data_IF_794673109531
#
_entry.id   IF_794673109531
#
_cell.length_a   1.000
_cell.length_b   1.000
_cell.length_c   1.000
_cell.angle_alpha   90.00
_cell.angle_beta   90.00
_cell.angle_gamma   90.00
#
_symmetry.space_group_name_H-M   'P 1'
#
loop_
_entity.id
_entity.type
_entity.pdbx_description
1 polymer ?
#
# COMPACT_ATOMS: atom_id res chain seq x y z
N UNK A 1 -1.84 7.07 -25.99
CA UNK A 1 -0.92 6.87 -24.36
C UNK A 1 -2.08 6.84 -23.65
N UNK A 2 -2.33 5.66 -23.29
CA UNK A 2 -2.97 4.90 -21.94
C UNK A 2 -2.56 5.51 -20.78
N UNK A 3 -3.99 5.52 -20.00
CA UNK A 3 -3.83 6.61 -18.90
C UNK A 3 -2.98 5.98 -17.91
N UNK A 4 -2.83 4.91 -17.52
CA UNK A 4 -1.36 4.16 -16.75
C UNK A 4 0.02 4.38 -17.07
N UNK A 5 0.17 4.86 -18.33
CA UNK A 5 1.82 5.17 -18.45
C UNK A 5 1.78 6.63 -17.81
N UNK A 6 0.97 7.98 -18.26
CA UNK A 6 0.97 9.28 -17.10
C UNK A 6 0.84 8.31 -15.78
N UNK A 7 0.58 8.12 -15.17
CA UNK A 7 0.19 6.96 -13.71
C UNK A 7 1.60 7.00 -13.19
N UNK A 8 2.12 6.39 -14.30
CA UNK A 8 3.61 5.86 -13.94
C UNK A 8 4.56 6.49 -13.88
N UNK A 9 4.51 7.49 -14.71
CA UNK A 9 5.48 8.77 -14.69
C UNK A 9 5.60 9.70 -13.52
N UNK A 10 4.22 9.75 -12.97
CA UNK A 10 4.35 10.41 -11.67
C UNK A 10 4.34 10.06 -10.52
N UNK A 11 4.30 8.56 -10.27
CA UNK A 11 5.11 8.12 -9.20
C UNK A 11 5.90 7.58 -9.29
N UNK A 12 6.83 7.86 -10.26
CA UNK A 12 8.36 7.86 -10.57
C UNK A 12 8.41 9.05 -10.32
N UNK A 13 8.14 10.37 -10.39
CA UNK A 13 8.53 11.44 -10.20
C UNK A 13 8.22 11.70 -8.39
N UNK A 14 7.49 10.95 -8.19
CA UNK A 14 7.36 10.87 -6.56
C UNK A 14 8.15 10.28 -5.94
N UNK A 15 8.63 9.22 -6.18
CA UNK A 15 9.92 8.42 -5.51
C UNK A 15 11.23 9.29 -5.40
N UNK A 16 11.42 10.08 -6.79
CA UNK A 16 12.65 10.94 -6.75
C UNK A 16 12.11 12.03 -5.38
N UNK A 17 10.96 12.47 -5.05
CA UNK A 17 10.58 12.86 -4.14
C UNK A 17 11.19 12.61 -2.45
N UNK A 18 10.88 11.40 -2.18
CA UNK A 18 10.63 10.79 -1.50
C UNK A 18 12.33 10.65 -0.93
N UNK A 19 13.52 10.28 -1.93
CA UNK A 19 14.63 10.21 -1.85
C UNK A 19 14.95 11.55 -1.40
N UNK A 20 14.36 12.96 -1.84
CA UNK A 20 14.97 14.25 -1.44
C UNK A 20 14.50 14.18 -0.19
N UNK A 21 13.13 14.16 0.77
CA UNK A 21 12.67 14.21 1.68
C UNK A 21 13.62 13.11 2.54
N UNK A 22 13.76 12.16 2.41
CA UNK A 22 15.02 11.10 3.70
C UNK A 22 15.68 11.92 3.81
N UNK A 23 16.72 12.61 2.57
CA UNK A 23 18.03 13.43 2.55
C UNK A 23 17.75 14.93 3.24
N UNK A 24 16.49 15.26 3.48
CA UNK A 24 16.17 16.20 4.15
C UNK A 24 15.58 16.40 6.07
N UNK A 25 15.55 14.68 5.98
CA UNK A 25 15.37 14.27 7.43
C UNK A 25 14.13 14.70 7.78
N UNK A 26 12.88 14.63 6.64
CA UNK A 26 11.65 14.82 6.66
C UNK A 26 10.95 13.29 6.64
N UNK A 27 11.49 12.50 7.35
CA UNK A 27 11.30 10.84 6.93
C UNK A 27 9.85 10.07 7.30
N UNK A 28 8.70 11.26 8.03
CA UNK A 28 7.34 10.86 8.02
C UNK A 28 6.75 11.53 6.63
N UNK A 29 7.17 12.36 6.00
CA UNK A 29 6.25 12.50 4.95
C UNK A 29 6.99 11.98 3.74
N UNK A 30 8.59 11.21 3.80
CA UNK A 30 8.77 10.26 2.81
C UNK A 30 8.51 9.00 3.22
N UNK A 31 8.10 8.51 4.07
CA UNK A 31 7.16 7.21 4.90
C UNK A 31 5.35 7.29 3.72
N UNK A 32 5.50 8.90 4.17
CA UNK A 32 3.90 8.74 3.75
C UNK A 32 3.76 8.65 2.08
N UNK A 33 4.58 9.05 1.87
CA UNK A 33 4.38 9.09 0.09
C UNK A 33 4.50 7.66 -0.29
N UNK A 34 5.60 7.32 0.07
CA UNK A 34 6.36 5.63 -0.25
C UNK A 34 4.90 4.72 0.63
N UNK A 35 4.24 5.28 1.53
CA UNK A 35 2.91 3.68 1.32
C UNK A 35 1.69 4.34 0.30
N UNK A 36 1.99 5.85 0.18
CA UNK A 36 1.02 5.85 -1.35
C UNK A 36 1.65 5.16 -2.42
N UNK A 37 2.64 5.75 -2.84
CA UNK A 37 3.13 5.43 -4.11
C UNK A 37 2.71 3.70 -3.93
N UNK A 38 3.61 2.76 -2.91
CA UNK A 38 2.98 1.33 -2.99
C UNK A 38 1.64 1.27 -3.75
N UNK A 39 0.99 1.76 -2.56
CA UNK A 39 -0.69 1.20 -2.98
C UNK A 39 -1.11 1.92 -4.38
N UNK A 40 -0.55 3.18 -4.76
CA UNK A 40 -0.84 2.78 -6.55
C UNK A 40 0.16 1.72 -7.86
N UNK A 41 0.96 1.35 -6.88
CA UNK A 41 1.42 0.55 -7.51
C UNK A 41 0.87 -0.86 -7.61
N UNK A 42 0.07 -1.42 -6.22
CA UNK A 42 -0.45 -2.21 -6.32
C UNK A 42 -1.90 -2.14 -6.59
N UNK A 43 -2.72 -0.88 -6.96
CA UNK A 43 -3.97 -0.79 -7.90
C UNK A 43 -3.54 -0.99 -9.61
N UNK A 44 -2.39 -0.65 -9.60
CA UNK A 44 -1.93 -0.49 -11.16
C UNK A 44 -1.40 -2.43 -11.56
N UNK A 45 -1.86 -2.94 -10.77
CA UNK A 45 -0.99 -4.62 -10.43
C UNK A 45 0.17 -4.89 -10.58
N UNK A 46 1.20 -4.02 -10.34
CA UNK A 46 2.72 -3.89 -10.25
C UNK A 46 3.24 -4.20 -9.06
N UNK A 47 2.92 -5.54 -9.02
CA UNK A 47 2.92 -5.99 -7.12
C UNK A 47 4.65 -5.74 -7.13
N UNK A 48 5.25 -6.36 -8.26
CA UNK A 48 7.07 -6.74 -7.97
C UNK A 48 7.15 -4.96 -7.54
N UNK A 49 6.82 -4.17 -8.12
CA UNK A 49 7.41 -2.86 -7.35
C UNK A 49 6.95 -2.45 -6.10
N UNK A 50 5.47 -2.15 -6.22
CA UNK A 50 5.03 -2.30 -5.19
C UNK A 50 5.61 -3.15 -3.77
N UNK A 51 6.15 -4.84 -3.97
CA UNK A 51 7.00 -5.20 -2.77
C UNK A 51 8.40 -4.68 -2.52
N UNK A 52 8.82 -4.62 -3.58
CA UNK A 52 10.16 -4.28 -3.26
C UNK A 52 10.05 -2.31 -2.40
N UNK A 53 9.15 -1.89 -3.37
CA UNK A 53 9.16 -0.71 -2.12
C UNK A 53 8.88 -0.76 -1.11
N UNK A 54 7.70 -1.97 -0.76
CA UNK A 54 6.96 -2.21 0.89
C UNK A 54 8.26 -2.67 1.17
N UNK A 55 9.05 -3.78 1.21
CA UNK A 55 10.59 -4.32 1.82
C UNK A 55 11.10 -3.08 2.42
N UNK A 56 11.53 -2.44 0.91
CA UNK A 56 12.95 -0.92 1.58
C UNK A 56 11.89 -0.01 2.63
N UNK A 57 10.65 0.11 2.29
CA UNK A 57 10.07 0.97 3.20
C UNK A 57 10.20 0.34 4.74
N UNK A 58 9.85 -1.02 5.11
CA UNK A 58 10.10 -1.77 6.26
C UNK A 58 11.46 -1.32 6.85
N UNK A 59 12.21 -1.87 5.89
CA UNK A 59 13.72 -1.79 6.58
C UNK A 59 14.24 -0.21 6.42
N UNK A 60 13.66 0.77 6.46
CA UNK A 60 13.95 2.08 6.62
C UNK A 60 13.49 2.26 8.02
N UNK A 61 11.74 1.90 8.35
CA UNK A 61 11.32 2.44 9.55
C UNK A 61 11.99 1.02 10.20
N UNK A 62 12.36 0.34 10.08
CA UNK A 62 13.10 -0.46 11.16
C UNK A 62 14.75 0.14 11.86
N UNK A 63 14.85 0.72 11.23
CA UNK A 63 16.39 1.40 11.30
C UNK A 63 16.32 2.51 11.43
N UNK A 64 15.49 3.06 11.57
CA UNK A 64 14.83 4.48 12.10
C UNK A 64 13.68 4.61 13.70
N UNK A 65 14.18 4.53 14.51
CA UNK A 65 14.17 4.42 15.90
C UNK A 65 12.90 5.41 16.41
N UNK A 66 12.51 6.10 15.39
CA UNK A 66 11.42 7.18 15.63
C UNK A 66 9.96 7.10 15.23
N UNK A 67 9.79 5.51 14.82
CA UNK A 67 7.99 5.59 14.80
C UNK A 67 7.52 4.42 15.27
N UNK A 68 6.90 4.26 16.22
CA UNK A 68 6.04 3.93 16.68
C UNK A 68 5.24 3.33 15.77
N UNK A 69 5.10 2.82 14.46
CA UNK A 69 3.78 2.77 13.40
C UNK A 69 3.27 1.52 13.62
N UNK A 70 1.94 2.16 14.61
CA UNK A 70 0.55 1.08 14.51
C UNK A 70 0.36 0.77 13.08
N UNK A 71 0.89 -0.38 12.61
CA UNK A 71 0.60 -0.94 11.60
C UNK A 71 -1.12 -1.15 11.18
N UNK A 72 -1.72 -0.63 9.85
CA UNK A 72 -3.18 -1.07 9.88
C UNK A 72 -3.25 -2.26 9.56
N UNK A 73 -3.66 -2.99 10.89
CA UNK A 73 -3.88 -4.20 11.15
C UNK A 73 -5.41 -4.48 9.84
N UNK A 74 -4.87 -4.67 8.87
CA UNK A 74 -5.52 -5.63 7.90
C UNK A 74 -7.04 -6.76 9.00
N UNK A 75 -7.77 -5.89 9.00
CA UNK A 75 -9.37 -6.65 9.69
C UNK A 75 -9.56 -7.96 8.78
N UNK A 76 -9.08 -9.10 8.55
CA UNK A 76 -9.72 -9.55 7.79
C UNK A 76 -11.10 -10.28 8.27
N UNK A 77 -12.00 -9.56 7.75
CA UNK A 77 -12.97 -9.68 8.32
C UNK A 77 -13.89 -11.08 7.19
N UNK A 78 -13.72 -11.84 8.00
CA UNK A 78 -13.68 -13.61 7.15
C UNK A 78 -15.25 -13.51 7.43
N UNK A 79 -16.23 -13.81 6.88
CA UNK A 79 -17.55 -14.73 7.02
C UNK A 79 -18.64 -14.24 7.82
N UNK A 80 -19.66 -13.93 6.87
CA UNK A 80 -20.21 -15.69 6.58
C UNK A 80 -21.50 -14.81 5.33
N UNK A 81 -21.58 -15.47 4.15
CA UNK A 81 -23.01 -15.39 3.46
C UNK A 81 -23.61 -16.99 3.60
N UNK A 82 -24.58 -16.88 3.89
CA UNK A 82 -25.79 -17.78 4.50
C UNK A 82 -26.94 -17.76 4.75
N UNK A 83 -27.73 -16.61 4.28
CA UNK A 83 -29.19 -17.17 4.40
C UNK A 83 -30.21 -17.32 2.91
N UNK A 84 -30.22 -18.07 2.49
CA UNK A 84 -31.39 -18.05 1.83
C UNK A 84 -31.65 -19.94 1.77
N UNK A 85 -32.83 -20.51 1.35
CA UNK A 85 -33.60 -21.52 1.06
C UNK A 85 -33.91 -22.30 2.40
N UNK A 86 -34.59 -21.81 3.51
CA UNK A 86 -35.69 -22.43 3.95
C UNK A 86 -37.30 -22.63 2.85
N UNK A 87 -37.05 -23.31 1.89
CA UNK A 87 -38.22 -24.35 0.84
C UNK A 87 -38.64 -25.63 0.92
N UNK A 88 -39.53 -25.52 1.45
CA UNK A 88 -40.49 -26.73 1.40
C UNK A 88 -39.75 -28.28 1.33
N UNK A 89 -40.51 -29.15 2.09
CA UNK A 89 -40.97 -30.30 2.50
C UNK A 89 -41.90 -30.59 3.62
N UNK A 90 -43.17 -30.26 3.74
CA UNK A 90 -43.93 -31.09 3.43
C UNK A 90 -43.82 -32.75 3.20
N UNK A 91 -44.28 -33.37 4.72
CA UNK A 91 -45.27 -34.52 5.13
C UNK A 91 -45.64 -34.29 5.70
#
# INVERSE_FOLDING_TARGET
MTQNSKKIQTLEGLEKKVKRRILQGKTEEAIDDLRYIISQYKELQMFDRANVLELTLNQFISETPTAQYDEPQEKEERKGKGKALDFLHRE
#
